data_IF_392203533752
#
_entry.id   IF_392203533752
#
_cell.length_a   1.000
_cell.length_b   1.000
_cell.length_c   1.000
_cell.angle_alpha   90.00
_cell.angle_beta   90.00
_cell.angle_gamma   90.00
#
_symmetry.space_group_name_H-M   'P 1'
#
loop_
_entity.id
_entity.type
_entity.pdbx_description
1 polymer ?
#
# COMPACT_ATOMS: atom_id res chain seq x y z
N UNK A 1 29.88 -1.85 -3.96
CA UNK A 1 29.45 -1.56 -5.29
C UNK A 1 27.88 -1.29 -5.18
N UNK A 2 26.97 -1.58 -3.69
CA UNK A 2 25.86 -1.34 -3.92
C UNK A 2 25.27 -0.08 -3.83
N UNK A 3 26.32 0.99 -3.38
CA UNK A 3 25.96 2.38 -3.16
C UNK A 3 26.19 3.09 -4.41
N UNK A 4 26.74 2.48 -5.50
CA UNK A 4 26.93 2.80 -6.41
C UNK A 4 25.28 3.48 -7.58
N UNK A 5 25.44 1.37 -7.68
CA UNK A 5 23.46 1.48 -8.08
C UNK A 5 22.61 1.93 -7.85
N UNK A 6 22.28 2.41 -6.43
CA UNK A 6 21.49 2.81 -5.77
C UNK A 6 21.31 4.39 -6.29
N UNK A 7 22.24 5.21 -6.51
CA UNK A 7 22.70 6.47 -6.78
C UNK A 7 22.05 6.92 -8.13
N UNK A 8 22.43 5.69 -9.42
CA UNK A 8 22.33 5.36 -10.55
C UNK A 8 21.17 5.81 -11.21
N UNK A 9 20.05 4.37 -10.04
CA UNK A 9 18.71 4.16 -10.16
C UNK A 9 18.29 5.95 -10.09
N UNK A 10 18.44 6.52 -8.80
CA UNK A 10 17.56 7.95 -8.19
C UNK A 10 17.95 8.35 -9.33
N UNK A 11 19.20 9.40 -9.89
CA UNK A 11 19.16 10.10 -10.86
C UNK A 11 18.49 9.38 -12.37
N UNK A 12 18.39 8.64 -12.70
CA UNK A 12 18.12 8.12 -13.98
C UNK A 12 16.35 8.42 -13.78
N UNK A 13 15.64 8.07 -12.56
CA UNK A 13 14.28 8.20 -12.34
C UNK A 13 13.81 9.62 -11.85
N UNK A 14 14.81 10.54 -11.05
CA UNK A 14 14.79 11.76 -11.58
C UNK A 14 14.48 12.75 -12.60
N UNK A 15 15.44 11.87 -13.31
CA UNK A 15 15.70 12.86 -14.57
C UNK A 15 14.19 12.62 -15.35
N UNK A 16 14.04 10.97 -15.19
CA UNK A 16 12.73 10.74 -16.40
C UNK A 16 11.43 11.47 -15.97
N UNK A 17 11.44 11.62 -14.67
CA UNK A 17 10.27 12.38 -14.19
C UNK A 17 10.38 13.82 -14.23
N UNK A 18 11.64 14.28 -14.16
CA UNK A 18 12.00 15.63 -14.48
C UNK A 18 11.61 16.34 -15.97
N UNK A 19 12.01 15.51 -16.64
CA UNK A 19 11.54 15.34 -18.05
C UNK A 19 9.93 15.59 -18.63
N UNK A 20 8.93 14.18 -18.31
CA UNK A 20 8.13 14.48 -18.16
C UNK A 20 7.61 15.44 -17.88
N UNK A 21 7.45 16.11 -16.60
CA UNK A 21 6.80 17.08 -15.96
C UNK A 21 7.50 18.43 -16.86
N UNK A 22 8.48 18.14 -17.32
CA UNK A 22 8.89 19.92 -17.93
C UNK A 22 8.69 19.80 -19.82
N UNK A 23 7.65 18.81 -20.08
CA UNK A 23 6.69 18.10 -21.18
C UNK A 23 5.59 18.26 -21.16
N UNK A 24 5.06 18.24 -20.26
CA UNK A 24 3.54 18.55 -19.75
C UNK A 24 3.45 20.36 -19.67
N UNK A 25 4.18 21.10 -19.24
CA UNK A 25 4.42 22.60 -18.31
C UNK A 25 4.21 22.92 -20.00
N UNK A 26 5.14 22.23 -20.93
CA UNK A 26 5.14 23.10 -22.29
C UNK A 26 4.12 22.57 -23.09
N UNK A 27 3.29 21.70 -22.83
CA UNK A 27 2.24 21.34 -23.22
C UNK A 27 0.89 22.22 -22.93
N UNK A 28 0.91 22.60 -21.56
CA UNK A 28 0.01 23.16 -21.12
C UNK A 28 0.28 24.79 -21.27
N UNK A 29 1.54 25.31 -21.54
CA UNK A 29 1.77 26.33 -22.20
C UNK A 29 1.18 26.90 -23.33
N UNK A 30 1.28 26.35 -24.70
CA UNK A 30 1.30 26.15 -25.93
C UNK A 30 -0.81 25.95 -25.68
N UNK A 31 -1.58 25.56 -24.79
CA UNK A 31 -2.77 25.55 -24.47
C UNK A 31 -3.41 26.86 -24.50
N UNK A 32 -2.54 27.31 -23.42
CA UNK A 32 -2.75 28.81 -22.90
C UNK A 32 -2.51 29.77 -23.53
N UNK A 33 -1.89 29.76 -24.87
CA UNK A 33 -1.26 30.50 -25.73
C UNK A 33 -2.85 30.48 -27.05
N UNK A 34 -3.22 29.39 -26.52
CA UNK A 34 -4.19 28.98 -27.83
C UNK A 34 -5.50 29.40 -27.43
N UNK A 35 -5.97 29.58 -26.00
CA UNK A 35 -7.21 29.90 -25.10
C UNK A 35 -7.21 31.34 -24.61
N UNK A 36 -8.37 31.88 -25.31
CA UNK A 36 -8.65 33.19 -25.27
C UNK A 36 -9.53 33.70 -23.51
N UNK A 37 -10.11 32.30 -23.33
CA UNK A 37 -10.98 32.73 -22.20
C UNK A 37 -10.17 32.65 -20.37
N UNK A 38 -10.33 33.27 -19.99
CA UNK A 38 -8.99 34.35 -18.97
C UNK A 38 -9.46 33.01 -17.77
N UNK A 39 -10.43 32.74 -16.98
CA UNK A 39 -10.63 31.52 -16.65
C UNK A 39 -10.13 30.17 -16.58
N UNK A 40 -10.03 29.84 -17.67
CA UNK A 40 -9.19 28.43 -18.09
C UNK A 40 -7.83 28.76 -18.35
N UNK A 41 -7.70 30.04 -18.49
CA UNK A 41 -5.80 30.47 -18.17
C UNK A 41 -5.58 29.95 -16.85
N UNK A 42 -6.56 30.61 -15.50
CA UNK A 42 -6.35 30.20 -13.84
C UNK A 42 -5.99 29.03 -13.58
N UNK A 43 -6.95 27.73 -14.28
CA UNK A 43 -6.90 26.88 -14.15
C UNK A 43 -5.77 26.00 -14.63
N UNK A 44 -5.27 26.19 -15.68
CA UNK A 44 -3.81 25.87 -16.48
C UNK A 44 -2.50 26.18 -15.22
N UNK A 45 -2.99 27.40 -15.13
CA UNK A 45 -1.66 28.00 -13.99
C UNK A 45 -1.40 27.12 -12.94
N UNK A 46 -2.70 27.11 -12.15
CA UNK A 46 -2.73 25.84 -10.86
C UNK A 46 -2.29 25.29 -11.30
N UNK A 47 -2.55 24.04 -12.37
CA UNK A 47 -1.95 22.94 -13.03
C UNK A 47 -0.27 22.96 -13.18
N UNK A 48 0.24 23.98 -13.97
CA UNK A 48 1.72 24.43 -13.70
C UNK A 48 2.07 24.38 -12.86
N UNK A 49 1.57 25.23 -11.49
CA UNK A 49 2.52 25.50 -10.01
C UNK A 49 2.31 24.28 -9.33
N UNK A 50 1.34 23.51 -9.42
CA UNK A 50 1.09 21.98 -8.87
C UNK A 50 2.41 21.27 -9.08
N UNK A 51 2.74 21.29 -10.75
CA UNK A 51 3.37 20.10 -11.64
C UNK A 51 5.23 20.69 -11.00
N UNK A 52 5.52 22.24 -11.19
CA UNK A 52 5.98 22.68 -10.87
C UNK A 52 6.92 22.78 -9.30
N UNK A 53 6.01 22.75 -8.15
CA UNK A 53 5.99 22.08 -7.05
C UNK A 53 6.57 20.75 -6.91
N UNK A 54 6.21 20.10 -7.72
CA UNK A 54 6.38 18.81 -7.48
C UNK A 54 8.15 18.42 -8.02
N UNK A 55 8.63 18.96 -9.15
CA UNK A 55 9.87 19.07 -9.59
C UNK A 55 10.89 19.81 -8.14
N UNK A 56 10.27 20.76 -7.81
CA UNK A 56 11.15 21.41 -6.95
C UNK A 56 11.35 20.32 -5.77
N UNK A 57 10.37 19.76 -4.95
CA UNK A 57 10.25 19.00 -4.12
C UNK A 57 11.54 17.62 -4.52
N UNK A 58 11.51 17.06 -6.02
CA UNK A 58 12.74 15.95 -6.42
C UNK A 58 13.77 17.04 -6.58
N UNK A 59 13.97 18.08 -6.62
CA UNK A 59 15.59 18.84 -6.94
C UNK A 59 15.93 19.19 -5.36
N UNK A 60 14.95 19.02 -4.02
CA UNK A 60 15.54 19.51 -3.14
C UNK A 60 16.16 18.23 -1.77
N UNK A 61 15.42 17.04 -2.85
CA UNK A 61 15.32 15.87 -2.00
C UNK A 61 16.02 14.77 -2.17
N UNK A 62 17.67 14.57 -1.90
CA UNK A 62 18.37 13.69 -2.21
C UNK A 62 17.48 12.29 -2.59
N UNK A 63 16.39 11.85 -1.44
CA UNK A 63 16.13 10.59 -2.02
C UNK A 63 14.50 10.47 -2.43
N UNK A 64 14.78 10.94 -3.17
CA UNK A 64 13.27 10.62 -4.22
C UNK A 64 12.80 9.64 -4.27
N UNK A 65 13.44 8.45 -4.25
CA UNK A 65 12.92 7.59 -4.72
C UNK A 65 12.76 6.46 -3.69
N UNK A 66 13.44 6.33 -2.55
CA UNK A 66 13.84 5.59 -1.24
C UNK A 66 12.69 5.86 -0.57
N UNK A 67 11.99 7.35 -0.69
CA UNK A 67 10.58 7.43 0.00
C UNK A 67 9.60 6.78 -0.72
N UNK A 68 9.65 6.48 -1.89
CA UNK A 68 7.80 6.10 -2.38
C UNK A 68 8.22 4.96 -2.96
N UNK A 69 9.42 4.24 -3.49
CA UNK A 69 9.50 2.87 -3.78
C UNK A 69 9.75 2.09 -2.61
N UNK A 70 10.68 2.63 -1.75
CA UNK A 70 11.08 2.04 -0.21
C UNK A 70 10.01 2.25 0.69
N UNK A 71 9.01 1.90 0.70
CA UNK A 71 8.47 1.67 1.76
C UNK A 71 9.67 0.30 2.31
N UNK A 72 10.69 0.59 3.21
CA UNK A 72 11.76 -0.42 3.65
C UNK A 72 10.62 -1.73 3.66
N UNK A 73 10.71 -2.15 2.64
CA UNK A 73 10.20 -3.77 2.60
C UNK A 73 10.97 -4.81 3.85
N UNK A 74 10.95 -3.85 5.04
CA UNK A 74 10.85 -4.57 6.40
C UNK A 74 9.56 -5.60 6.43
N UNK A 75 9.72 -6.72 5.24
CA UNK A 75 8.91 -7.94 5.76
C UNK A 75 7.66 -7.60 6.20
N UNK A 76 6.34 -6.83 5.09
CA UNK A 76 5.36 -7.80 5.12
C UNK A 76 5.86 -9.72 4.97
N UNK A 77 5.20 -9.83 6.25
CA UNK A 77 5.08 -11.30 6.11
C UNK A 77 4.20 -11.36 5.07
N UNK A 78 4.26 -11.64 4.21
CA UNK A 78 3.05 -12.23 3.16
C UNK A 78 2.08 -12.79 4.52
N UNK A 79 0.86 -11.93 4.40
CA UNK A 79 0.04 -12.33 5.40
C UNK A 79 -0.48 -13.54 5.57
N UNK A 80 0.00 -13.13 7.09
CA UNK A 80 0.06 -14.73 7.65
C UNK A 80 -1.61 -14.51 7.80
N UNK A 81 -2.20 -15.11 6.72
CA UNK A 81 -3.28 -16.35 6.49
C UNK A 81 -2.70 -17.83 7.19
N UNK A 82 -2.09 -17.62 8.42
CA UNK A 82 -2.31 -18.32 9.47
C UNK A 82 -3.48 -18.34 9.36
N UNK A 83 -4.54 -19.56 9.33
CA UNK A 83 -5.86 -19.58 10.30
C UNK A 83 -5.57 -19.01 11.31
N UNK A 84 -6.20 -18.54 11.94
CA UNK A 84 -6.06 -17.45 13.13
C UNK A 84 -6.46 -18.32 14.03
N UNK A 85 -5.06 -19.01 14.84
CA UNK A 85 -5.02 -20.23 15.84
C UNK A 85 -5.77 -20.20 16.85
N UNK A 86 -6.80 -19.50 17.14
CA UNK A 86 -7.93 -19.63 18.25
C UNK A 86 -9.25 -19.82 17.29
N UNK A 87 -9.22 -19.83 16.10
CA UNK A 87 -10.51 -19.96 15.13
C UNK A 87 -10.51 -21.96 15.29
N UNK A 88 -9.18 -22.85 15.22
CA UNK A 88 -9.25 -24.50 14.87
C UNK A 88 -9.69 -24.54 15.96
N UNK A 89 -9.08 -23.88 17.27
CA UNK A 89 -9.13 -24.14 18.43
C UNK A 89 -10.62 -24.14 19.01
N UNK A 90 -11.30 -23.01 18.70
CA UNK A 90 -12.78 -22.68 19.17
C UNK A 90 -13.90 -23.78 18.32
N UNK A 91 -13.32 -24.25 17.07
CA UNK A 91 -14.41 -25.15 16.34
C UNK A 91 -14.11 -26.47 17.11
N UNK A 92 -12.87 -27.03 17.74
CA UNK A 92 -12.64 -28.01 18.25
C UNK A 92 -13.04 -28.50 19.38
N UNK A 93 -13.23 -27.63 20.17
CA UNK A 93 -13.68 -27.58 21.22
C UNK A 93 -15.50 -27.09 21.68
N UNK A 94 -15.64 -26.58 20.80
CA UNK A 94 -17.60 -27.03 20.60
C UNK A 94 -17.93 -28.41 19.95
N UNK A 95 -17.45 -28.54 19.01
CA UNK A 95 -17.36 -29.83 18.49
C UNK A 95 -17.27 -31.07 19.40
N UNK A 96 -16.24 -31.14 20.15
CA UNK A 96 -15.62 -31.90 21.08
C UNK A 96 -16.88 -32.19 22.60
N UNK A 97 -17.15 -30.99 22.95
CA UNK A 97 -18.07 -30.30 23.80
C UNK A 97 -19.26 -31.19 23.71
N UNK A 98 -19.97 -30.74 22.78
CA UNK A 98 -21.04 -31.93 22.22
C UNK A 98 -20.89 -33.46 22.43
N UNK A 99 -20.07 -34.13 21.57
CA UNK A 99 -20.19 -35.22 21.40
C UNK A 99 -19.77 -35.92 22.77
N UNK A 100 -18.62 -35.04 23.50
CA UNK A 100 -18.75 -35.59 24.96
C UNK A 100 -19.43 -35.75 25.49
N UNK A 101 -20.79 -34.58 26.08
CA UNK A 101 -21.43 -34.61 26.44
C UNK A 101 -23.03 -35.58 26.69
N UNK A 102 -23.14 -36.06 24.78
CA UNK A 102 -23.78 -36.82 24.50
C UNK A 102 -23.15 -38.27 25.29
N UNK A 103 -21.89 -38.23 24.80
CA UNK A 103 -21.16 -39.81 25.02
C UNK A 103 -21.41 -40.35 26.80
N UNK A 104 -21.33 -39.17 27.62
CA UNK A 104 -21.11 -39.35 29.06
C UNK A 104 -22.69 -39.59 29.13
N UNK A 105 -24.07 -38.92 28.89
CA UNK A 105 -25.30 -39.02 28.97
C UNK A 105 -25.55 -40.38 28.36
N UNK A 106 -25.36 -40.88 27.36
CA UNK A 106 -26.26 -42.14 26.91
C UNK A 106 -24.73 -43.34 28.02
N UNK A 107 -23.69 -42.53 28.50
CA UNK A 107 -22.76 -44.11 29.25
C UNK A 107 -23.90 -43.94 30.72
N UNK A 108 -24.00 -42.88 31.06
CA UNK A 108 -24.77 -42.27 32.71
C UNK A 108 -26.05 -43.14 32.39
N UNK A 109 -26.93 -43.17 31.34
CA UNK A 109 -28.60 -43.69 31.35
C UNK A 109 -28.15 -45.50 31.21
N UNK A 110 -27.16 -46.01 30.35
CA UNK A 110 -26.71 -47.01 30.12
C UNK A 110 -25.85 -47.69 31.63
N UNK A 111 -25.16 -47.39 32.75
CA UNK A 111 -24.77 -47.53 33.71
C UNK A 111 -25.41 -46.08 34.83
N UNK A 112 -26.66 -47.00 35.33
CA UNK A 112 -26.82 -46.14 36.61
C UNK A 112 -26.32 -46.52 37.54
N UNK A 113 -25.08 -45.62 37.95
CA UNK A 113 -24.60 -45.75 39.26
C UNK A 113 -25.44 -44.46 40.11
N UNK A 114 -26.44 -45.24 41.18
CA UNK A 114 -26.79 -44.57 41.79
C UNK A 114 -25.16 -43.84 42.77
N UNK A 115 -26.17 -42.91 43.23
CA UNK A 115 -25.29 -41.96 43.68
C UNK A 115 -23.85 -42.29 44.68
#
# INVERSE_FOLDING_TARGET
MANKLKNDINEYFRAQDKKQALDSINFIERKIESTANSQMREVFYNMIESHTQKIMMTEINDEYLLKTLIPAKVSEPTEKSKPKRSIIVIISFILGGILGTVLVLISAFRNPKEV
#
